data_IF_096020112873
#
_entry.id   IF_096020112873
#
_cell.length_a   1.000
_cell.length_b   1.000
_cell.length_c   1.000
_cell.angle_alpha   90.00
_cell.angle_beta   90.00
_cell.angle_gamma   90.00
#
_symmetry.space_group_name_H-M   'P 1'
#
loop_
_entity.id
_entity.type
_entity.pdbx_description
1 polymer ?
#
# COMPACT_ATOMS: atom_id res chain seq x y z
N UNK A 1 -19.71 -6.95 -2.55
CA UNK A 1 -19.97 -6.16 -0.99
C UNK A 1 -18.92 -5.11 -0.39
N UNK A 2 -18.85 -3.88 -0.58
CA UNK A 2 -17.68 -3.20 -0.17
C UNK A 2 -17.39 -3.45 1.20
N UNK A 3 -16.35 -3.44 1.97
CA UNK A 3 -16.68 -3.47 3.75
C UNK A 3 -17.03 -2.29 4.20
N UNK A 4 -17.86 -2.81 4.98
CA UNK A 4 -18.34 -1.89 6.25
C UNK A 4 -18.11 -1.60 7.08
N UNK A 5 -16.98 -0.42 7.97
CA UNK A 5 -16.26 -0.20 9.15
C UNK A 5 -17.62 0.38 9.90
N UNK A 6 -17.82 -0.28 11.37
CA UNK A 6 -18.11 0.58 12.61
C UNK A 6 -17.27 1.27 13.42
N UNK A 7 -17.84 2.12 13.81
CA UNK A 7 -16.78 2.43 14.41
C UNK A 7 -17.47 2.64 16.00
N UNK A 8 -17.35 1.90 17.54
CA UNK A 8 -18.50 1.51 18.14
C UNK A 8 -17.64 2.67 19.29
N UNK A 9 -18.70 3.37 19.88
CA UNK A 9 -18.31 4.26 20.83
C UNK A 9 -19.35 4.23 21.90
N UNK A 10 -20.47 4.14 21.68
CA UNK A 10 -21.17 4.15 22.51
C UNK A 10 -22.37 2.83 22.00
N UNK A 11 -23.75 2.91 22.92
CA UNK A 11 -24.63 1.68 23.11
C UNK A 11 -25.58 1.32 21.72
N UNK A 12 -25.92 2.85 21.13
CA UNK A 12 -27.08 3.10 20.15
C UNK A 12 -26.02 2.79 18.89
N UNK A 13 -24.67 2.48 18.78
CA UNK A 13 -23.94 2.51 17.54
C UNK A 13 -23.72 0.65 17.25
N UNK A 14 -24.11 -0.07 18.63
CA UNK A 14 -24.74 -1.25 18.96
C UNK A 14 -25.65 -1.85 18.40
N UNK A 15 -26.52 -1.07 18.11
CA UNK A 15 -28.17 -1.78 17.73
C UNK A 15 -27.91 -1.29 16.34
N UNK A 16 -27.30 -0.37 15.62
CA UNK A 16 -26.84 0.03 14.05
C UNK A 16 -26.25 -1.46 13.74
N UNK A 17 -24.87 -1.92 14.30
CA UNK A 17 -24.12 -3.15 13.93
C UNK A 17 -24.95 -4.43 14.04
N UNK A 18 -25.70 -4.59 14.76
CA UNK A 18 -26.48 -6.10 14.74
C UNK A 18 -27.89 -5.66 13.83
N UNK A 19 -28.21 -4.74 13.88
CA UNK A 19 -29.10 -4.51 12.41
C UNK A 19 -28.37 -4.88 10.90
N UNK A 20 -27.37 -4.46 10.69
CA UNK A 20 -26.48 -4.39 9.64
C UNK A 20 -25.82 -5.99 9.86
N UNK A 21 -25.64 -6.59 10.75
CA UNK A 21 -25.51 -8.45 10.91
C UNK A 21 -26.66 -8.97 10.24
N UNK A 22 -27.81 -8.76 10.86
CA UNK A 22 -28.53 -9.44 10.52
C UNK A 22 -29.41 -9.44 9.20
N UNK A 23 -29.09 -8.32 8.59
CA UNK A 23 -29.87 -7.64 6.97
C UNK A 23 -28.15 -8.61 6.24
N UNK A 24 -26.96 -8.28 6.11
CA UNK A 24 -25.94 -9.23 5.72
C UNK A 24 -25.68 -10.69 5.72
N UNK A 25 -26.09 -11.06 7.09
CA UNK A 25 -26.00 -12.56 7.13
C UNK A 25 -26.99 -13.10 6.35
N UNK A 26 -28.27 -12.98 6.63
CA UNK A 26 -29.06 -13.24 5.78
C UNK A 26 -28.72 -13.47 4.20
N UNK A 27 -28.55 -12.09 3.78
CA UNK A 27 -27.96 -12.44 2.29
C UNK A 27 -26.90 -13.00 1.93
N UNK A 28 -26.24 -13.54 2.97
CA UNK A 28 -24.53 -14.66 2.59
C UNK A 28 -25.19 -15.92 2.86
N UNK A 29 -26.06 -15.89 3.46
CA UNK A 29 -26.71 -17.00 3.83
C UNK A 29 -27.27 -17.93 2.47
N UNK A 30 -27.99 -16.70 1.97
CA UNK A 30 -28.55 -17.11 0.46
C UNK A 30 -28.00 -17.30 -0.57
N UNK A 31 -26.86 -16.21 -0.45
CA UNK A 31 -25.50 -16.37 -1.61
C UNK A 31 -24.59 -17.60 -1.30
N UNK A 32 -24.92 -18.79 -0.23
CA UNK A 32 -23.71 -19.26 0.14
C UNK A 32 -22.47 -19.24 0.31
N UNK A 33 -22.08 -18.13 1.17
CA UNK A 33 -21.03 -17.33 1.50
C UNK A 33 -20.74 -16.85 2.78
N UNK A 34 -19.86 -17.26 3.53
CA UNK A 34 -19.23 -16.70 4.32
C UNK A 34 -19.41 -15.50 4.96
N UNK A 35 -20.41 -14.89 5.93
CA UNK A 35 -19.82 -13.44 6.56
C UNK A 35 -18.84 -13.24 7.37
N UNK A 36 -17.68 -12.56 6.87
CA UNK A 36 -16.62 -12.18 7.90
C UNK A 36 -16.89 -11.57 8.89
N UNK A 37 -17.03 -11.31 10.25
CA UNK A 37 -16.92 -10.13 10.97
C UNK A 37 -15.47 -9.95 11.85
N UNK A 38 -14.39 -8.70 11.43
CA UNK A 38 -13.13 -8.49 12.39
C UNK A 38 -14.20 -7.57 13.57
N UNK A 39 -13.62 -7.16 14.98
CA UNK A 39 -13.35 -6.58 15.30
C UNK A 39 -12.48 -6.37 16.07
N UNK A 40 -12.11 -5.11 16.24
CA UNK A 40 -10.63 -4.38 16.94
C UNK A 40 -11.00 -3.50 17.59
N UNK A 41 -10.49 -3.15 18.82
CA UNK A 41 -10.60 -2.12 19.45
C UNK A 41 -9.50 -0.89 19.26
N UNK A 42 -8.81 -0.98 17.99
CA UNK A 42 -8.09 0.36 17.30
C UNK A 42 -8.57 0.62 16.47
N UNK A 43 -9.28 1.85 16.05
CA UNK A 43 -9.47 2.48 14.48
C UNK A 43 -7.77 2.48 13.82
N UNK A 44 -7.89 1.00 13.56
CA UNK A 44 -6.49 1.02 12.57
C UNK A 44 -6.79 1.94 11.42
N UNK A 45 -6.38 2.77 11.44
CA UNK A 45 -6.42 3.45 9.72
C UNK A 45 -5.40 2.59 8.22
N UNK A 46 -5.79 1.44 7.84
CA UNK A 46 -5.22 0.64 6.65
C UNK A 46 -4.13 1.61 5.92
N UNK A 47 -4.05 2.71 5.78
CA UNK A 47 -3.19 3.63 5.57
C UNK A 47 -1.97 3.63 6.32
N UNK A 48 -2.55 4.21 7.70
CA UNK A 48 -0.96 3.98 8.92
C UNK A 48 -0.91 2.73 8.66
N UNK A 49 -1.54 1.65 9.31
CA UNK A 49 -1.06 0.38 9.36
C UNK A 49 0.26 -0.17 8.09
N UNK A 50 -0.60 0.05 7.07
CA UNK A 50 0.54 -0.15 5.52
C UNK A 50 1.86 0.77 5.86
N UNK A 51 1.69 2.15 6.29
CA UNK A 51 2.87 2.77 6.37
C UNK A 51 3.80 2.55 7.31
N UNK A 52 3.26 1.92 8.52
CA UNK A 52 3.95 1.57 9.72
C UNK A 52 4.84 0.09 8.75
N UNK A 53 4.36 -1.12 8.31
CA UNK A 53 4.58 -2.14 7.91
C UNK A 53 5.60 -1.93 6.46
N UNK A 54 5.76 -0.76 6.01
CA UNK A 54 6.60 -0.42 4.53
C UNK A 54 7.82 0.39 5.40
N UNK A 55 7.91 1.44 6.39
CA UNK A 55 9.18 1.75 7.01
C UNK A 55 9.85 0.39 8.03
N UNK A 56 9.19 -0.32 8.59
CA UNK A 56 9.49 -1.71 9.20
C UNK A 56 10.48 -2.81 7.94
N UNK A 57 9.70 -2.82 6.90
CA UNK A 57 10.48 -3.64 5.78
C UNK A 57 11.59 -2.74 5.03
N UNK A 58 11.51 -1.65 5.11
CA UNK A 58 12.62 -0.99 4.98
C UNK A 58 13.99 -0.81 5.69
N UNK A 59 13.79 -0.64 7.09
CA UNK A 59 14.52 -0.83 7.81
C UNK A 59 15.28 -2.25 8.05
N UNK A 60 14.78 -3.37 7.68
CA UNK A 60 15.33 -4.93 7.60
C UNK A 60 15.76 -4.95 6.60
N UNK A 61 15.32 -4.52 5.29
CA UNK A 61 16.01 -4.21 4.22
C UNK A 61 17.43 -3.74 3.81
N UNK A 62 17.66 -2.22 4.15
CA UNK A 62 18.46 -1.45 4.74
C UNK A 62 19.38 -2.43 5.22
N UNK A 63 19.42 -2.71 6.53
CA UNK A 63 20.12 -3.42 7.35
C UNK A 63 20.99 -4.79 6.89
N UNK A 64 20.35 -5.40 5.43
CA UNK A 64 20.83 -6.91 5.03
C UNK A 64 21.52 -6.24 3.82
N UNK A 65 21.50 -4.30 2.95
CA UNK A 65 22.15 -4.24 2.41
C UNK A 65 23.33 -3.43 2.85
N UNK A 66 23.15 -3.53 4.02
CA UNK A 66 24.21 -2.70 4.71
C UNK A 66 24.22 -0.84 4.28
N UNK A 67 22.41 -0.57 3.69
CA UNK A 67 22.59 0.69 3.64
C UNK A 67 21.40 1.25 4.41
N UNK A 68 21.52 2.70 4.08
CA UNK A 68 20.44 3.74 5.18
C UNK A 68 18.47 3.19 4.35
N UNK A 69 17.56 3.49 5.58
CA UNK A 69 16.44 3.49 4.89
C UNK A 69 15.64 4.73 4.01
N UNK A 70 16.38 5.63 3.79
CA UNK A 70 15.74 7.20 3.33
C UNK A 70 16.68 6.79 1.79
N UNK A 71 17.31 5.98 1.55
CA UNK A 71 17.90 5.53 0.02
C UNK A 71 17.52 4.50 -0.29
N UNK A 72 16.71 2.97 0.25
CA UNK A 72 16.26 2.32 -0.10
C UNK A 72 14.53 2.67 -0.40
N UNK A 73 14.27 3.72 0.30
CA UNK A 73 13.17 4.38 0.05
C UNK A 73 13.03 4.98 -0.77
N UNK A 74 13.82 5.54 -1.14
CA UNK A 74 14.05 6.05 -3.02
C UNK A 74 14.49 5.28 -3.96
N UNK A 75 14.98 4.21 -3.83
CA UNK A 75 15.21 3.08 -4.56
C UNK A 75 14.22 2.32 -5.37
N UNK A 76 13.13 2.18 -3.83
CA UNK A 76 11.82 0.98 -4.02
C UNK A 76 11.05 2.14 -4.89
N UNK A 77 10.45 3.56 -4.50
CA UNK A 77 9.82 4.46 -5.34
C UNK A 77 10.06 4.72 -6.40
N UNK A 78 11.23 4.78 -6.90
CA UNK A 78 11.86 4.96 -8.53
C UNK A 78 11.54 3.53 -9.03
N UNK A 79 12.00 2.33 -8.24
CA UNK A 79 11.75 0.88 -8.89
C UNK A 79 10.68 0.53 -9.10
N UNK A 80 9.57 0.65 -8.37
CA UNK A 80 7.82 0.10 -7.84
C UNK A 80 7.00 1.07 -7.98
N UNK A 81 7.07 2.09 -7.23
CA UNK A 81 5.85 2.92 -6.93
C UNK A 81 5.57 4.50 -8.46
N UNK A 82 6.98 4.43 -9.09
CA UNK A 82 6.29 5.04 -10.25
C UNK A 82 6.10 4.69 -11.23
N UNK A 83 6.01 2.85 -11.51
CA UNK A 83 5.34 2.49 -12.39
C UNK A 83 3.93 2.17 -12.15
N UNK A 84 3.52 2.12 -10.79
CA UNK A 84 2.38 2.02 -10.56
C UNK A 84 1.40 3.26 -10.78
N UNK A 85 1.82 4.79 -10.40
CA UNK A 85 1.83 5.54 -10.45
C UNK A 85 1.68 6.05 -11.97
N UNK A 86 2.64 5.69 -12.88
CA UNK A 86 2.26 5.72 -14.25
C UNK A 86 1.34 5.14 -14.61
N UNK A 87 1.34 3.94 -15.01
CA UNK A 87 0.38 2.80 -15.11
C UNK A 87 -1.52 3.54 -14.94
N UNK A 88 -1.90 4.10 -13.35
CA UNK A 88 -2.92 4.65 -12.86
C UNK A 88 -3.65 5.64 -13.11
N UNK A 89 -2.23 6.80 -13.55
CA UNK A 89 -2.36 8.13 -13.62
C UNK A 89 -2.81 8.74 -12.29
N UNK A 90 -1.60 8.54 -11.20
CA UNK A 90 -1.83 8.93 -9.87
C UNK A 90 -1.33 10.84 -9.96
N UNK A 91 -1.91 11.56 -9.51
CA UNK A 91 -1.95 12.82 -9.27
C UNK A 91 -1.74 13.09 -10.53
N UNK A 92 -0.43 14.56 -10.52
CA UNK A 92 -0.56 15.74 -11.79
C UNK A 92 1.24 15.18 -12.26
N UNK A 93 1.57 13.36 -11.83
CA UNK A 93 2.67 13.38 -12.35
C UNK A 93 3.27 12.72 -13.50
N UNK A 94 1.92 12.72 -14.59
CA UNK A 94 1.93 11.91 -16.06
C UNK A 94 2.75 12.72 -16.78
N UNK A 95 2.47 13.80 -16.75
CA UNK A 95 3.13 14.58 -17.66
C UNK A 95 4.69 14.95 -17.64
N UNK A 96 4.95 14.30 -15.82
CA UNK A 96 6.33 14.85 -15.96
C UNK A 96 6.81 13.18 -16.08
N UNK A 97 6.44 12.03 -15.86
CA UNK A 97 6.83 10.63 -16.42
C UNK A 97 6.84 10.65 -17.83
N UNK A 98 6.40 11.39 -18.66
CA UNK A 98 6.07 11.34 -19.85
C UNK A 98 7.51 11.98 -20.27
N UNK A 99 7.86 13.23 -19.68
CA UNK A 99 8.91 14.04 -19.69
C UNK A 99 10.43 13.17 -19.78
N UNK A 100 10.13 12.78 -18.37
CA UNK A 100 11.32 11.79 -18.09
C UNK A 100 11.32 10.73 -19.09
N UNK A 101 10.56 10.40 -19.59
CA UNK A 101 10.60 8.88 -20.82
C UNK A 101 11.36 9.49 -22.31
N UNK A 102 10.62 10.97 -22.14
CA UNK A 102 11.32 11.67 -23.38
C UNK A 102 12.77 12.11 -23.16
N UNK A 103 13.22 12.35 -22.40
CA UNK A 103 15.06 12.48 -21.76
C UNK A 103 15.41 11.56 -21.62
N UNK A 104 15.09 10.67 -21.13
CA UNK A 104 15.59 9.30 -21.26
C UNK A 104 16.14 8.62 -22.56
N UNK A 105 14.94 8.46 -23.57
CA UNK A 105 14.86 8.17 -24.76
C UNK A 105 16.25 8.79 -25.56
N UNK A 106 16.27 10.58 -25.40
CA UNK A 106 17.07 11.48 -26.10
C UNK A 106 18.60 10.91 -25.71
N UNK A 107 18.70 10.14 -24.38
CA UNK A 107 20.02 9.90 -23.24
C UNK A 107 20.41 11.54 -23.10
N UNK A 108 19.60 12.35 -22.41
CA UNK A 108 19.97 13.98 -22.49
C UNK A 108 20.48 14.22 -21.16
N UNK A 109 21.71 14.65 -20.73
CA UNK A 109 22.58 14.45 -20.00
C UNK A 109 21.59 15.10 -18.36
N UNK A 110 20.77 16.10 -18.65
CA UNK A 110 19.48 16.10 -17.66
C UNK A 110 18.91 14.98 -17.28
N UNK A 111 18.79 13.77 -17.56
CA UNK A 111 17.79 12.72 -17.49
C UNK A 111 17.60 12.65 -16.32
N UNK A 112 18.78 12.21 -15.10
CA UNK A 112 19.06 11.77 -14.13
C UNK A 112 19.07 12.97 -13.09
N UNK A 113 19.13 14.12 -13.52
CA UNK A 113 18.48 15.14 -12.59
C UNK A 113 16.84 15.28 -12.05
N UNK A 114 16.12 15.42 -14.14
CA UNK A 114 15.09 15.19 -13.48
C UNK A 114 13.85 13.84 -12.85
N UNK A 115 14.67 12.92 -13.31
CA UNK A 115 14.56 11.75 -12.97
C UNK A 115 14.41 11.33 -11.25
N UNK A 116 15.24 11.80 -10.44
CA UNK A 116 15.42 12.25 -9.52
C UNK A 116 14.96 13.14 -8.40
N UNK A 117 14.34 14.13 -9.50
CA UNK A 117 13.78 15.45 -8.23
C UNK A 117 12.18 14.59 -8.76
N UNK A 118 11.77 13.99 -9.35
CA UNK A 118 10.41 13.31 -9.98
C UNK A 118 10.44 12.12 -8.96
N UNK A 119 11.40 11.36 -8.31
CA UNK A 119 11.43 9.98 -7.54
C UNK A 119 11.41 10.92 -5.91
N UNK A 120 12.37 12.38 -5.66
CA UNK A 120 11.66 12.42 -4.53
C UNK A 120 10.48 13.32 -4.24
N UNK A 121 10.01 13.67 -5.48
CA UNK A 121 8.50 14.46 -5.21
C UNK A 121 6.90 13.35 -5.17
N UNK A 122 7.63 12.12 -5.98
CA UNK A 122 6.21 11.12 -5.44
C UNK A 122 6.34 10.63 -3.98
N UNK A 123 4.82 11.01 -3.45
CA UNK A 123 4.42 10.63 -2.04
C UNK A 123 3.84 8.85 -2.07
N UNK A 124 4.13 8.21 -0.79
CA UNK A 124 3.53 6.81 -0.79
C UNK A 124 1.98 7.68 -0.38
N UNK A 125 1.95 8.75 0.27
CA UNK A 125 0.60 9.24 0.83
C UNK A 125 -0.79 9.10 -0.53
N UNK A 126 0.52 9.40 -1.13
CA UNK A 126 -1.26 9.62 -3.08
C UNK A 126 -1.18 8.52 -3.32
N UNK A 127 -0.75 7.38 -3.02
CA UNK A 127 -0.92 5.88 -3.17
C UNK A 127 -2.68 5.85 -2.74
N UNK A 128 -3.47 5.06 -3.51
CA UNK A 128 -4.75 4.70 -2.64
C UNK A 128 -3.88 3.29 -1.87
N UNK A 129 -4.88 2.50 -1.36
CA UNK A 129 -4.92 1.50 -0.18
C UNK A 129 -4.20 0.61 -1.09
N UNK A 130 -5.27 0.34 -2.25
CA UNK A 130 -5.01 -0.80 -3.10
C UNK A 130 -3.84 -1.19 -3.98
N UNK A 131 -3.21 -0.10 -4.22
CA UNK A 131 -1.63 0.53 -5.18
C UNK A 131 -0.88 0.26 -4.14
N UNK A 132 -1.14 0.94 -2.84
CA UNK A 132 0.11 0.92 -1.82
C UNK A 132 0.31 -1.06 -0.98
N UNK A 133 -0.64 -1.64 -1.19
CA UNK A 133 -0.76 -3.60 -0.96
C UNK A 133 0.24 -3.74 -2.72
N UNK A 134 -0.09 -3.17 -3.69
CA UNK A 134 0.20 -4.14 -4.49
C UNK A 134 1.93 -3.55 -4.82
N UNK A 135 2.29 -2.27 -4.24
CA UNK A 135 3.44 -1.60 -3.81
C UNK A 135 4.77 -2.81 -2.96
N UNK A 136 3.55 -2.92 -2.00
CA UNK A 136 4.21 -3.62 -0.57
C UNK A 136 4.45 -5.14 -1.24
N UNK A 137 3.52 -5.72 -1.98
CA UNK A 137 3.81 -6.97 -2.65
C UNK A 137 4.84 -6.78 -3.50
N UNK A 138 5.17 -6.48 -4.24
CA UNK A 138 6.28 -5.69 -5.17
C UNK A 138 7.65 -5.92 -4.12
N UNK A 139 7.67 -5.26 -3.34
CA UNK A 139 8.80 -5.00 -2.56
C UNK A 139 8.95 -6.37 -2.15
N UNK A 140 7.92 -6.95 -1.20
CA UNK A 140 8.27 -8.76 -0.58
C UNK A 140 8.36 -9.95 -1.72
N UNK A 141 8.42 -9.46 -2.83
CA UNK A 141 8.76 -10.59 -3.95
C UNK A 141 10.39 -10.26 -4.32
N UNK A 142 10.58 -8.86 -4.11
CA UNK A 142 11.93 -8.43 -4.59
C UNK A 142 13.03 -8.70 -3.82
N UNK A 143 12.51 -8.15 -2.28
CA UNK A 143 13.60 -8.65 -1.73
C UNK A 143 13.90 -10.23 -1.28
N UNK A 144 12.40 -10.84 -1.57
CA UNK A 144 12.22 -12.33 -0.79
C UNK A 144 13.70 -13.27 -2.34
N UNK A 145 13.71 -12.38 -3.41
CA UNK A 145 14.29 -12.87 -4.66
C UNK A 145 15.78 -12.82 -4.54
N UNK A 146 15.85 -11.73 -3.50
CA UNK A 146 17.79 -11.26 -3.28
C UNK A 146 17.86 -11.97 -1.79
N UNK A 147 17.04 -13.07 -1.45
CA UNK A 147 17.34 -13.74 -0.33
C UNK A 147 17.28 -13.13 1.27
N UNK A 148 16.56 -12.10 0.94
CA UNK A 148 16.21 -11.00 2.70
C UNK A 148 14.45 -11.85 2.64
N UNK A 149 14.11 -12.75 3.38
CA UNK A 149 12.79 -12.85 4.25
C UNK A 149 12.15 -11.46 4.84
N UNK A 150 11.22 -10.31 4.92
CA UNK A 150 10.70 -9.42 5.16
C UNK A 150 10.03 -10.14 6.32
N UNK A 151 10.24 -9.64 7.44
CA UNK A 151 9.03 -10.38 8.42
C UNK A 151 7.99 -9.41 8.66
N UNK A 152 6.96 -9.63 8.84
CA UNK A 152 5.69 -9.30 9.06
C UNK A 152 4.68 -9.63 9.92
N UNK A 153 4.87 -8.60 10.88
CA UNK A 153 4.52 -9.22 12.49
C UNK A 153 2.81 -9.30 11.89
N UNK A 154 2.27 -10.50 12.97
CA UNK A 154 0.90 -11.27 12.57
C UNK A 154 -0.25 -9.87 13.10
N UNK A 155 -0.59 -8.86 13.84
CA UNK A 155 -1.06 -7.85 14.03
C UNK A 155 -1.06 -6.62 12.53
N UNK A 156 -0.20 -6.79 11.34
CA UNK A 156 0.09 -6.14 10.16
C UNK A 156 -0.43 -7.13 8.89
N UNK A 157 -0.49 -8.89 9.20
CA UNK A 157 -0.41 -9.19 8.04
C UNK A 157 -1.36 -9.13 7.11
N UNK A 158 -3.02 -8.63 7.73
CA UNK A 158 -4.59 -8.12 7.42
C UNK A 158 -4.28 -7.26 6.38
N UNK A 159 -3.35 -6.07 6.15
CA UNK A 159 -3.01 -5.12 5.29
C UNK A 159 -2.12 -5.25 3.86
N UNK A 160 -1.94 -6.31 4.29
CA UNK A 160 -1.23 -7.32 2.54
C UNK A 160 -2.28 -8.07 1.89
N UNK A 161 -3.27 -8.45 2.48
CA UNK A 161 -4.79 -9.09 2.01
C UNK A 161 -4.96 -8.34 0.75
N UNK A 162 -4.99 -8.02 -0.18
CA UNK A 162 -5.65 -7.60 -1.01
C UNK A 162 -7.32 -8.00 -1.45
N UNK A 163 -8.15 -7.33 -0.39
CA UNK A 163 -9.49 -7.87 -1.42
C UNK A 163 -9.84 -7.63 -2.50
N UNK A 164 -9.81 -8.01 -3.38
CA UNK A 164 -11.15 -8.17 -4.90
C UNK A 164 -11.87 -8.07 -4.96
#
# INVERSE_FOLDING_TARGET
MKAQTFVIKDHAQITSVIAFLHTNYTKANFENKPLVVRVDQKEDDRSKAQNRLYWKWLTQWAKHQGSDKDTEHLFFKRKFLSVIFYRDDVGQYRNTFDAVKVLKQQKHPMYQYVASGLNELISTTDASVQQFTEYLNDIHAFCNKQGCWLETPEDLMWVMESRV
#
